data_IF_627748356491
#
_entry.id   IF_627748356491
#
_cell.length_a   1.000
_cell.length_b   1.000
_cell.length_c   1.000
_cell.angle_alpha   90.00
_cell.angle_beta   90.00
_cell.angle_gamma   90.00
#
_symmetry.space_group_name_H-M   'P 1'
#
loop_
_entity.id
_entity.type
_entity.pdbx_description
1 polymer ?
#
# COMPACT_ATOMS: atom_id res chain seq x y z
N UNK A 1 13.11 7.07 17.10
CA UNK A 1 13.70 5.85 18.33
C UNK A 1 12.59 5.66 18.87
N UNK A 2 12.45 6.91 19.38
CA UNK A 2 11.86 6.84 20.96
C UNK A 2 10.16 5.90 20.97
N UNK A 3 9.53 5.97 19.94
CA UNK A 3 8.20 5.09 19.42
C UNK A 3 8.12 4.48 19.27
N UNK A 4 9.15 3.69 18.47
CA UNK A 4 9.17 2.38 17.47
C UNK A 4 8.07 2.01 16.33
N UNK A 5 7.18 3.62 16.09
CA UNK A 5 6.51 4.41 15.07
C UNK A 5 7.09 4.84 13.88
N UNK A 6 6.61 4.44 13.24
CA UNK A 6 6.81 5.61 11.80
C UNK A 6 6.37 6.98 11.91
N UNK A 7 7.03 7.35 11.60
CA UNK A 7 6.81 8.77 11.27
C UNK A 7 6.17 9.52 10.16
N UNK A 8 5.15 10.30 10.00
CA UNK A 8 4.58 10.58 9.00
C UNK A 8 4.63 12.33 9.01
N UNK A 9 5.51 12.57 8.06
CA UNK A 9 6.11 13.96 7.02
C UNK A 9 5.40 13.85 5.75
N UNK A 10 4.72 15.64 6.28
CA UNK A 10 3.84 16.26 5.10
C UNK A 10 4.48 17.49 4.72
N UNK A 11 4.79 17.48 3.11
CA UNK A 11 5.33 18.92 2.67
C UNK A 11 4.59 19.49 1.93
N UNK A 12 4.75 20.57 0.67
CA UNK A 12 4.12 20.96 -0.04
C UNK A 12 5.51 20.99 -0.99
N UNK A 13 5.06 21.22 -2.57
CA UNK A 13 5.65 20.79 -3.19
C UNK A 13 6.71 21.66 -4.03
N UNK A 14 7.53 20.53 -4.54
CA UNK A 14 8.58 21.73 -4.93
C UNK A 14 9.88 21.32 -4.46
N UNK A 15 11.32 22.26 -4.39
CA UNK A 15 12.37 21.89 -3.13
C UNK A 15 11.48 21.27 -1.81
N UNK A 16 10.67 21.84 -1.28
CA UNK A 16 10.31 21.68 -0.08
C UNK A 16 10.35 19.94 0.02
N UNK A 17 9.85 19.20 -1.05
CA UNK A 17 10.28 17.31 -0.74
C UNK A 17 11.97 17.32 -1.31
N UNK A 18 12.70 17.98 -1.91
CA UNK A 18 14.21 18.02 -2.04
C UNK A 18 14.50 17.99 -0.44
N UNK A 19 14.73 18.87 -0.04
CA UNK A 19 14.96 19.34 1.07
C UNK A 19 14.79 18.19 2.59
N UNK A 20 13.73 16.92 2.17
CA UNK A 20 13.47 16.16 3.34
C UNK A 20 14.66 14.80 2.60
N UNK A 21 15.32 14.82 1.71
CA UNK A 21 16.01 13.84 1.47
C UNK A 21 16.99 13.18 1.96
N UNK A 22 18.06 14.41 2.94
CA UNK A 22 18.83 13.66 3.68
C UNK A 22 18.35 13.10 4.70
N UNK A 23 16.86 13.26 5.15
CA UNK A 23 16.80 12.63 6.41
C UNK A 23 15.80 11.35 6.05
N UNK A 24 14.89 11.21 5.08
CA UNK A 24 14.70 10.09 4.32
C UNK A 24 15.62 9.09 4.03
N UNK A 25 17.06 9.69 3.67
CA UNK A 25 18.17 8.54 3.63
C UNK A 25 18.30 7.80 4.52
N UNK A 26 18.61 8.72 5.62
CA UNK A 26 18.93 8.62 7.23
C UNK A 26 18.24 7.66 7.79
N UNK A 27 17.09 7.92 7.51
CA UNK A 27 15.77 7.11 8.11
C UNK A 27 16.07 5.88 7.67
N UNK A 28 15.96 5.37 6.13
CA UNK A 28 16.09 4.33 5.58
C UNK A 28 17.09 3.76 6.16
N UNK A 29 18.13 4.00 6.88
CA UNK A 29 19.78 3.14 6.65
C UNK A 29 19.47 2.77 7.92
N UNK A 30 18.77 3.26 9.15
CA UNK A 30 18.67 3.24 10.18
C UNK A 30 17.32 2.32 10.59
N UNK A 31 17.08 1.95 9.66
CA UNK A 31 15.26 0.96 9.72
C UNK A 31 14.73 1.64 10.28
N UNK A 32 14.52 3.17 10.38
CA UNK A 32 13.32 3.46 11.09
C UNK A 32 12.13 4.82 10.03
N UNK A 33 12.09 3.75 8.63
CA UNK A 33 11.26 4.12 8.16
C UNK A 33 10.42 6.05 7.92
N UNK A 34 10.50 6.52 7.43
CA UNK A 34 9.39 7.68 7.01
C UNK A 34 8.23 7.13 6.01
N UNK A 35 6.81 7.90 6.48
CA UNK A 35 6.33 7.76 5.34
C UNK A 35 6.10 9.70 5.32
N UNK A 36 6.82 9.29 4.01
CA UNK A 36 6.59 11.23 3.20
C UNK A 36 5.62 11.32 2.67
N UNK A 37 4.84 12.28 3.16
CA UNK A 37 3.58 12.70 1.56
C UNK A 37 4.11 13.96 1.41
N UNK A 38 4.23 14.41 0.30
CA UNK A 38 4.47 15.20 -0.33
C UNK A 38 2.91 16.13 -1.63
N UNK A 39 2.28 17.27 -1.36
CA UNK A 39 1.65 17.62 -2.27
C UNK A 39 2.25 17.91 -3.40
N UNK A 40 1.54 17.82 -4.62
CA UNK A 40 2.06 18.35 -5.82
C UNK A 40 0.94 19.19 -6.93
N UNK A 41 1.70 19.47 -7.59
CA UNK A 41 0.73 20.28 -8.79
C UNK A 41 0.08 18.89 -9.93
N UNK A 42 -1.20 19.60 -10.59
CA UNK A 42 -1.88 18.54 -11.05
C UNK A 42 -0.73 18.43 -11.95
N UNK A 43 -0.34 17.27 -12.86
CA UNK A 43 0.18 16.46 -13.67
C UNK A 43 0.32 17.45 -15.10
N UNK A 44 -0.52 17.59 -15.37
CA UNK A 44 -0.41 18.67 -16.69
C UNK A 44 0.41 19.83 -16.69
N UNK A 45 0.69 20.77 -15.65
CA UNK A 45 1.30 21.63 -15.18
C UNK A 45 2.46 21.66 -14.96
N UNK A 46 3.29 20.00 -14.96
CA UNK A 46 4.44 20.00 -14.71
C UNK A 46 5.11 20.44 -15.80
N UNK A 47 6.64 21.16 -16.03
CA UNK A 47 7.21 21.18 -16.97
C UNK A 47 6.33 22.44 -17.96
N UNK A 48 5.30 23.52 -17.58
CA UNK A 48 5.28 24.39 -17.79
C UNK A 48 5.33 25.92 -17.32
N UNK A 49 6.50 25.79 -16.40
CA UNK A 49 6.98 27.22 -16.00
C UNK A 49 6.33 27.74 -14.92
N UNK A 50 5.37 26.25 -14.22
CA UNK A 50 4.73 26.80 -13.13
C UNK A 50 5.67 27.10 -11.95
N UNK A 51 5.26 28.15 -11.05
CA UNK A 51 6.55 27.89 -9.73
C UNK A 51 6.42 26.90 -8.67
N UNK A 52 7.02 26.59 -8.02
CA UNK A 52 7.25 25.62 -6.79
C UNK A 52 6.75 24.04 -7.55
N UNK A 53 7.22 23.42 -8.66
CA UNK A 53 7.08 22.44 -9.11
C UNK A 53 8.48 21.93 -9.94
N UNK A 54 8.72 20.79 -9.99
CA UNK A 54 9.97 19.26 -10.55
C UNK A 54 8.86 18.36 -10.29
N UNK A 55 9.52 17.35 -11.11
CA UNK A 55 9.51 15.80 -11.27
C UNK A 55 8.77 15.19 -9.97
N UNK A 56 8.35 14.92 -9.45
CA UNK A 56 8.59 14.10 -8.18
C UNK A 56 8.47 13.18 -7.89
N UNK A 57 6.94 12.77 -8.73
CA UNK A 57 7.45 11.21 -8.41
C UNK A 57 8.60 10.46 -9.19
N UNK A 58 9.44 9.47 -7.91
CA UNK A 58 10.28 9.03 -8.35
C UNK A 58 11.89 9.96 -7.88
N UNK A 59 11.52 11.29 -7.51
CA UNK A 59 13.06 11.98 -7.07
C UNK A 59 13.61 11.83 -5.96
N UNK A 60 12.86 10.75 -5.12
CA UNK A 60 13.73 9.89 -3.98
C UNK A 60 13.93 8.35 -4.24
N UNK A 61 13.23 8.16 -5.30
CA UNK A 61 13.87 6.35 -5.35
C UNK A 61 14.83 5.70 -4.91
N UNK A 62 15.84 6.76 -4.79
CA UNK A 62 17.22 5.44 -4.34
C UNK A 62 17.03 5.06 -2.49
N UNK A 63 16.19 6.26 -2.50
CA UNK A 63 16.28 6.26 -0.70
C UNK A 63 14.81 5.66 -0.05
N UNK A 64 13.53 5.50 -0.98
CA UNK A 64 12.44 4.97 -0.61
C UNK A 64 12.48 3.53 -0.96
N UNK A 65 11.57 2.54 -0.46
CA UNK A 65 11.14 1.40 -0.72
C UNK A 65 10.16 1.28 -1.81
N UNK A 66 9.09 2.11 -1.67
CA UNK A 66 8.42 2.39 -2.79
C UNK A 66 7.44 3.96 -2.52
N UNK A 67 7.43 4.47 -4.12
CA UNK A 67 7.06 5.70 -4.24
C UNK A 67 5.23 5.28 -5.40
N UNK A 68 4.61 6.35 -4.32
CA UNK A 68 3.30 6.10 -5.41
C UNK A 68 2.53 7.57 -5.70
N UNK A 69 2.36 6.88 -6.97
CA UNK A 69 1.57 8.81 -7.36
C UNK A 69 0.01 8.90 -7.53
N UNK A 70 -0.34 9.65 -6.49
CA UNK A 70 -1.80 9.23 -6.24
C UNK A 70 -2.84 10.32 -7.25
N UNK A 71 -3.49 9.62 -7.77
CA UNK A 71 -4.53 10.48 -8.83
C UNK A 71 -5.63 11.40 -8.41
N UNK A 72 -6.07 12.31 -8.97
CA UNK A 72 -7.37 13.03 -7.82
C UNK A 72 -8.40 12.52 -8.48
N UNK A 73 -9.14 12.42 -7.41
CA UNK A 73 -10.42 11.37 -7.36
C UNK A 73 -11.53 12.12 -7.85
N UNK A 74 -12.18 11.56 -9.31
CA UNK A 74 -13.19 12.12 -9.92
C UNK A 74 -14.18 11.24 -9.93
N UNK A 75 -13.91 9.79 -10.00
CA UNK A 75 -14.70 8.63 -10.02
C UNK A 75 -14.56 7.71 -8.74
N UNK A 76 -15.43 6.91 -8.52
CA UNK A 76 -15.47 5.77 -7.52
C UNK A 76 -14.03 4.67 -8.21
N UNK A 77 -13.92 4.73 -9.15
CA UNK A 77 -12.77 3.88 -9.76
C UNK A 77 -11.07 4.57 -9.24
N UNK A 78 -10.99 5.54 -9.28
CA UNK A 78 -10.18 6.15 -8.83
C UNK A 78 -9.97 6.36 -7.15
N UNK A 79 -10.95 6.97 -6.46
CA UNK A 79 -10.81 6.30 -5.25
C UNK A 79 -10.47 4.66 -4.39
N UNK A 80 -11.12 4.15 -5.46
CA UNK A 80 -10.89 2.45 -5.10
C UNK A 80 -9.20 2.36 -4.94
N UNK A 81 -8.56 3.30 -6.50
CA UNK A 81 -7.35 3.10 -6.76
C UNK A 81 -6.56 3.58 -5.93
N UNK A 82 -6.86 4.98 -5.67
CA UNK A 82 -6.15 5.51 -4.55
C UNK A 82 -5.92 4.82 -3.02
N UNK A 83 -7.11 4.19 -2.47
CA UNK A 83 -6.98 3.36 -1.87
C UNK A 83 -5.95 1.88 -1.62
N UNK A 84 -5.88 1.10 -2.88
CA UNK A 84 -4.73 0.59 -3.47
C UNK A 84 -3.50 1.20 -3.26
N UNK A 85 -3.06 2.14 -4.06
CA UNK A 85 -2.22 2.82 -3.92
C UNK A 85 -1.29 3.01 -2.21
N UNK A 86 -2.05 3.65 -1.61
CA UNK A 86 -1.76 4.07 -0.21
C UNK A 86 -1.85 2.92 0.12
N UNK A 87 -2.31 1.77 0.42
CA UNK A 87 -2.46 0.44 1.41
C UNK A 87 -1.20 -0.50 0.73
N UNK A 88 -0.29 -0.09 -0.36
CA UNK A 88 0.67 -0.35 -0.91
C UNK A 88 1.71 0.15 -0.51
N UNK A 89 1.68 1.83 -0.92
CA UNK A 89 2.78 2.39 0.41
C UNK A 89 2.80 1.93 1.77
N UNK A 90 2.09 1.47 2.52
CA UNK A 90 1.94 1.42 4.07
C UNK A 90 2.55 0.27 4.17
N UNK A 91 1.88 -1.35 3.05
CA UNK A 91 2.33 -2.61 3.45
C UNK A 91 4.21 -2.33 3.55
N UNK A 92 4.17 -1.69 2.27
CA UNK A 92 5.80 -1.57 2.42
C UNK A 92 6.73 -1.10 3.74
N UNK A 93 6.16 -0.09 4.25
CA UNK A 93 6.79 0.69 5.10
C UNK A 93 6.55 -0.27 6.49
N UNK A 94 6.12 -1.23 6.82
CA UNK A 94 5.72 -2.25 7.87
C UNK A 94 6.73 -3.64 7.48
N UNK A 95 7.32 -3.53 5.97
CA UNK A 95 8.56 -4.90 6.08
C UNK A 95 9.76 -4.83 7.18
N UNK A 96 9.82 -5.61 7.30
CA UNK A 96 11.38 -5.79 8.39
C UNK A 96 12.38 -4.79 8.47
N UNK A 97 12.97 -4.83 7.32
CA UNK A 97 14.20 -3.32 7.27
C UNK A 97 13.36 -1.96 7.54
N UNK A 98 11.81 -1.61 7.47
CA UNK A 98 11.22 -0.54 7.37
C UNK A 98 11.40 0.45 6.69
N UNK A 99 11.23 0.01 5.53
CA UNK A 99 11.68 1.08 4.58
C UNK A 99 10.66 2.79 4.41
N UNK A 100 11.79 3.77 4.55
CA UNK A 100 10.87 5.00 3.90
C UNK A 100 9.55 4.98 2.73
N UNK A 101 8.63 5.51 2.54
CA UNK A 101 7.60 5.42 1.55
C UNK A 101 7.60 6.91 1.25
N UNK A 102 7.30 7.21 0.06
CA UNK A 102 7.12 8.53 -0.78
C UNK A 102 5.77 8.30 -0.91
N UNK A 103 4.40 8.96 -0.47
CA UNK A 103 2.98 9.54 -1.82
C UNK A 103 2.87 10.88 -1.50
N UNK A 104 2.97 10.88 -3.27
CA UNK A 104 2.67 12.47 -3.92
C UNK A 104 1.65 12.41 -3.86
N UNK A 105 1.27 13.45 -4.14
CA UNK A 105 -0.77 13.72 -3.63
C UNK A 105 -0.66 15.44 -4.63
N UNK A 106 -0.76 15.01 -6.04
CA UNK A 106 -1.08 16.49 -7.09
C UNK A 106 -2.79 16.56 -6.28
N UNK A 107 -2.93 18.13 -6.68
CA UNK A 107 -3.94 18.78 -6.14
C UNK A 107 -4.47 20.17 -7.20
N UNK A 108 -5.55 19.85 -7.52
CA UNK A 108 -6.18 20.64 -8.15
C UNK A 108 -6.39 22.13 -7.29
N UNK A 109 -6.85 23.44 -7.47
CA UNK A 109 -7.92 24.28 -7.07
C UNK A 109 -9.13 24.44 -7.17
N UNK A 110 -10.08 24.41 -6.01
CA UNK A 110 -9.68 25.45 -5.15
C UNK A 110 -8.69 24.47 -3.78
N UNK A 111 -7.63 24.96 -3.46
CA UNK A 111 -7.14 24.13 -2.67
C UNK A 111 -7.64 24.23 -0.99
N UNK A 112 -8.28 25.53 -0.38
CA UNK A 112 -9.15 25.45 1.14
C UNK A 112 -10.43 25.51 1.22
N UNK A 113 -11.23 24.60 0.06
CA UNK A 113 -12.46 24.33 0.39
C UNK A 113 -12.17 23.11 1.22
N UNK A 114 -12.89 23.01 2.40
CA UNK A 114 -13.12 21.78 3.15
C UNK A 114 -14.66 21.04 3.09
N UNK A 115 -15.05 20.28 2.59
CA UNK A 115 -16.41 20.01 2.31
C UNK A 115 -17.08 18.82 2.93
N UNK A 116 -16.12 18.63 3.46
CA UNK A 116 -15.76 16.78 4.25
C UNK A 116 -16.15 17.10 5.53
N UNK A 117 -17.44 16.58 6.62
CA UNK A 117 -17.60 16.73 7.96
C UNK A 117 -16.60 15.89 8.79
N UNK A 118 -17.04 14.37 7.66
CA UNK A 118 -15.83 13.48 8.53
C UNK A 118 -15.02 12.35 7.58
N UNK A 119 -14.03 11.57 8.00
CA UNK A 119 -13.25 11.01 7.09
C UNK A 119 -13.63 9.74 6.47
N UNK A 120 -13.46 9.68 5.36
CA UNK A 120 -14.09 8.18 5.20
C UNK A 120 -13.61 7.20 5.62
N UNK A 121 -14.30 5.87 6.30
CA UNK A 121 -13.68 4.64 6.65
C UNK A 121 -13.22 4.14 6.07
N UNK A 122 -11.87 3.82 5.20
CA UNK A 122 -11.12 3.42 4.49
C UNK A 122 -11.10 1.71 4.89
N UNK A 123 -10.93 0.90 3.39
CA UNK A 123 -10.66 -0.58 3.20
C UNK A 123 -8.73 -0.43 4.09
N UNK A 124 -8.56 -1.21 4.73
CA UNK A 124 -7.35 -1.89 5.01
C UNK A 124 -6.76 -3.19 4.51
N UNK A 125 -5.74 -3.26 3.90
CA UNK A 125 -5.45 -4.10 3.40
C UNK A 125 -4.15 -4.59 3.90
N UNK A 126 -3.61 -5.62 4.53
CA UNK A 126 -3.05 -6.56 5.44
C UNK A 126 -2.09 -7.52 4.54
N UNK A 127 -0.85 -7.55 4.90
CA UNK A 127 -0.07 -8.33 4.25
C UNK A 127 -0.02 -9.61 5.32
N UNK A 128 0.10 -10.85 4.86
CA UNK A 128 0.49 -11.92 6.04
C UNK A 128 2.02 -12.48 4.92
N UNK A 129 2.76 -12.18 5.55
CA UNK A 129 3.85 -13.26 5.54
C UNK A 129 4.68 -14.79 6.06
N UNK A 130 4.58 -15.65 5.11
CA UNK A 130 3.95 -16.96 6.54
C UNK A 130 5.80 -17.12 6.78
N UNK A 131 6.54 -16.71 6.38
CA UNK A 131 8.47 -17.08 6.54
C UNK A 131 8.80 -16.72 8.04
N UNK A 132 7.99 -16.21 8.62
CA UNK A 132 8.28 -15.33 10.13
C UNK A 132 7.57 -14.90 11.23
N UNK A 133 6.55 -15.23 10.77
CA UNK A 133 4.67 -14.88 11.99
C UNK A 133 3.96 -16.03 12.13
N UNK A 134 3.20 -16.02 13.24
CA UNK A 134 2.02 -16.74 13.85
C UNK A 134 1.17 -16.43 12.51
N UNK A 135 0.22 -17.93 12.32
CA UNK A 135 -0.67 -17.72 11.56
C UNK A 135 -2.32 -17.18 12.61
N UNK A 136 -1.51 -17.28 13.77
CA UNK A 136 -3.05 -16.98 14.47
C UNK A 136 -4.24 -16.11 14.61
N UNK A 137 -3.71 -14.79 14.26
CA UNK A 137 -4.35 -13.93 13.60
C UNK A 137 -5.17 -14.07 12.56
N UNK A 138 -4.71 -15.01 11.36
CA UNK A 138 -5.38 -14.82 9.98
C UNK A 138 -5.95 -16.03 10.85
N UNK A 139 -5.90 -17.31 11.28
CA UNK A 139 -6.66 -18.22 11.77
C UNK A 139 -7.90 -17.83 12.43
N UNK A 140 -7.79 -16.84 13.35
CA UNK A 140 -8.57 -16.10 14.50
C UNK A 140 -9.98 -15.42 13.33
N UNK A 141 -9.27 -14.58 12.55
CA UNK A 141 -10.17 -13.76 11.13
C UNK A 141 -11.36 -15.14 10.42
N UNK A 142 -10.11 -15.75 9.90
CA UNK A 142 -10.55 -16.90 9.34
C UNK A 142 -11.80 -17.47 9.92
N UNK A 143 -11.67 -17.87 11.33
CA UNK A 143 -12.44 -18.82 11.73
C UNK A 143 -13.60 -17.98 12.59
N UNK A 144 -13.52 -16.53 12.66
CA UNK A 144 -14.62 -15.50 12.90
C UNK A 144 -15.62 -15.03 11.73
N UNK A 145 -14.93 -15.59 10.80
CA UNK A 145 -15.84 -14.73 9.21
C UNK A 145 -16.88 -15.65 9.20
N UNK A 146 -17.94 -14.90 9.14
CA UNK A 146 -19.39 -15.75 9.00
C UNK A 146 -19.33 -16.36 6.86
N UNK A 147 -18.93 -16.31 6.40
CA UNK A 147 -18.87 -16.71 5.40
C UNK A 147 -17.30 -16.38 4.57
N UNK A 148 -16.16 -17.28 5.16
CA UNK A 148 -14.99 -17.11 4.51
C UNK A 148 -14.87 -18.12 3.16
N UNK A 149 -14.44 -17.37 2.15
CA UNK A 149 -13.96 -17.68 0.67
C UNK A 149 -12.38 -18.16 0.82
N UNK A 150 -12.11 -19.09 0.08
CA UNK A 150 -10.57 -19.07 0.05
C UNK A 150 -10.75 -19.43 -1.77
N UNK A 151 -10.01 -18.91 -2.22
CA UNK A 151 -9.31 -18.43 -4.00
C UNK A 151 -7.82 -19.47 -4.00
N UNK A 152 -7.82 -20.12 -5.19
CA UNK A 152 -7.08 -21.54 -5.10
C UNK A 152 -6.33 -20.80 -6.68
N UNK A 153 -5.61 -19.69 -6.90
CA UNK A 153 -5.05 -19.30 -7.89
C UNK A 153 -3.95 -20.41 -8.32
N UNK A 154 -2.84 -19.74 -9.35
CA UNK A 154 -1.90 -20.78 -9.84
C UNK A 154 -0.86 -21.34 -8.83
N UNK A 155 -0.66 -22.70 -8.63
CA UNK A 155 0.20 -23.29 -8.47
C UNK A 155 0.89 -24.37 -8.90
N UNK A 156 2.19 -24.56 -8.45
CA UNK A 156 3.08 -25.71 -8.93
C UNK A 156 2.58 -27.16 -8.90
N UNK A 157 2.79 -28.31 -9.63
CA UNK A 157 2.06 -29.75 -9.15
C UNK A 157 1.88 -29.72 -7.94
N UNK A 158 3.91 -29.64 -7.25
CA UNK A 158 3.54 -30.38 -5.89
C UNK A 158 2.44 -29.47 -5.10
N UNK A 159 2.39 -28.26 -4.87
CA UNK A 159 1.53 -27.44 -3.41
C UNK A 159 0.17 -28.13 -4.11
N UNK A 160 -0.29 -27.99 -4.75
CA UNK A 160 -1.85 -28.27 -5.48
C UNK A 160 -1.87 -29.70 -4.98
N UNK A 161 -0.98 -30.65 -4.50
CA UNK A 161 -1.37 -32.14 -4.10
C UNK A 161 -0.94 -31.91 -2.76
N UNK A 162 -0.41 -31.22 -2.00
CA UNK A 162 -0.22 -31.19 -0.54
C UNK A 162 -1.33 -30.02 -0.18
N UNK A 163 -1.89 -29.08 -1.13
CA UNK A 163 -3.16 -28.05 -0.54
C UNK A 163 -4.44 -29.09 -0.66
N UNK A 164 -4.89 -30.15 -1.71
CA UNK A 164 -5.56 -30.49 -1.89
C UNK A 164 -6.88 -31.50 -0.89
N UNK A 165 -5.78 -31.94 0.30
CA UNK A 165 -6.39 -32.77 1.44
C UNK A 165 -6.36 -31.37 2.24
N UNK A 166 -6.21 -29.85 2.26
CA UNK A 166 -6.44 -29.19 3.40
C UNK A 166 -7.63 -28.57 3.16
N UNK A 167 -7.74 -28.45 1.70
CA UNK A 167 -8.93 -27.67 0.85
C UNK A 167 -10.16 -28.80 1.46
N UNK A 168 -9.93 -29.90 1.47
CA UNK A 168 -11.01 -30.55 1.36
C UNK A 168 -12.10 -30.69 2.78
N UNK A 169 -10.55 -30.82 3.61
CA UNK A 169 -11.13 -30.13 4.72
C UNK A 169 -11.76 -28.89 5.45
N UNK A 170 -11.53 -27.59 4.49
CA UNK A 170 -11.96 -26.54 4.74
C UNK A 170 -13.69 -26.49 3.71
N UNK A 171 -13.61 -27.44 3.23
CA UNK A 171 -15.05 -27.00 2.26
C UNK A 171 -16.38 -26.93 2.89
N UNK A 172 -16.97 -27.78 4.07
CA UNK A 172 -17.72 -27.68 4.85
C UNK A 172 -17.86 -25.89 5.69
N UNK A 173 -16.79 -25.56 5.76
CA UNK A 173 -16.39 -24.40 6.21
C UNK A 173 -16.53 -22.89 5.59
N UNK A 174 -15.57 -22.85 4.35
CA UNK A 174 -15.45 -22.27 3.25
C UNK A 174 -15.99 -22.42 1.90
N UNK A 175 -16.32 -21.26 1.24
CA UNK A 175 -16.18 -21.20 -0.17
C UNK A 175 -15.13 -21.24 -0.96
N UNK A 176 -15.01 -22.48 -1.31
CA UNK A 176 -13.19 -22.78 -2.08
C UNK A 176 -13.70 -22.75 -3.82
N UNK A 177 -13.28 -21.55 -4.07
CA UNK A 177 -13.23 -21.48 -6.04
C UNK A 177 -11.37 -21.34 -6.57
N UNK A 178 -11.68 -22.57 -7.43
CA UNK A 178 -10.08 -22.50 -8.29
C UNK A 178 -10.30 -22.03 -9.57
N UNK A 179 -8.96 -21.68 -10.10
CA UNK A 179 -8.72 -20.57 -11.37
C UNK A 179 -8.20 -22.02 -12.01
N UNK A 180 -8.61 -21.88 -13.26
CA UNK A 180 -8.73 -22.93 -14.51
C UNK A 180 -6.50 -23.28 -14.48
N UNK A 181 -5.95 -22.13 -13.90
CA UNK A 181 -4.18 -22.41 -14.09
C UNK A 181 -3.99 -23.19 -12.57
N UNK A 182 -4.53 -23.81 -11.42
CA UNK A 182 -3.77 -24.46 -10.29
C UNK A 182 -3.49 -25.51 -10.45
N UNK A 183 -3.47 -26.31 -11.75
CA UNK A 183 -3.11 -27.74 -11.64
C UNK A 183 -3.99 -28.88 -11.62
N UNK A 184 -5.40 -28.43 -10.75
CA UNK A 184 -5.99 -29.48 -10.60
C UNK A 184 -7.12 -29.71 -12.19
N UNK A 185 -6.70 -30.92 -12.44
CA UNK A 185 -7.47 -31.88 -13.29
C UNK A 185 -8.82 -32.49 -12.97
N UNK A 186 -9.88 -32.39 -13.44
CA UNK A 186 -11.27 -32.85 -12.71
C UNK A 186 -10.93 -34.40 -12.74
#
# INVERSE_FOLDING_TARGET
QATCRPVVVCVTSGSALLNTAPAVAEATYQHQGIILISADRPTAWIGQNVGQTIPQPGALDSFVGKCVNIPEPHTDDDRWHINRLVNEALIEAKKYHRPSVHINVPLSEPLFEYTVKKLPKERVITLWESTFGSAEPFVDEFTAAKRPMIVVGQTDEQTSIDTLDYLELLADRAIIIHEALNGYDE
#
